data_IF_389591920129
#
_entry.id   IF_389591920129
#
_cell.length_a   1.000
_cell.length_b   1.000
_cell.length_c   1.000
_cell.angle_alpha   90.00
_cell.angle_beta   90.00
_cell.angle_gamma   90.00
#
_symmetry.space_group_name_H-M   'P 1'
#
loop_
_entity.id
_entity.type
_entity.pdbx_description
1 polymer ?
#
# COMPACT_ATOMS: atom_id res chain seq x y z
N UNK A 1 -29.31 11.28 6.03
CA UNK A 1 -28.52 10.73 7.45
C UNK A 1 -27.28 10.02 7.46
N UNK A 2 -26.38 10.96 7.90
CA UNK A 2 -24.94 10.59 7.91
C UNK A 2 -24.35 9.40 8.78
N UNK A 3 -24.45 7.97 7.94
CA UNK A 3 -23.74 6.65 8.64
C UNK A 3 -22.71 7.03 9.44
N UNK A 4 -22.52 6.24 11.09
CA UNK A 4 -21.17 6.61 11.56
C UNK A 4 -20.07 5.48 10.65
N UNK A 5 -19.14 6.51 9.70
CA UNK A 5 -18.17 5.29 9.16
C UNK A 5 -16.88 4.35 10.34
N UNK A 6 -17.43 3.65 10.94
CA UNK A 6 -16.71 2.83 11.64
C UNK A 6 -15.28 2.58 10.56
N UNK A 7 -14.34 3.76 11.66
CA UNK A 7 -13.18 3.23 11.14
C UNK A 7 -12.15 2.07 11.75
N UNK A 8 -11.88 1.22 10.43
CA UNK A 8 -11.17 -0.11 11.36
C UNK A 8 -9.46 0.92 11.72
N UNK A 9 -9.65 -0.27 13.49
CA UNK A 9 -8.26 0.28 14.12
C UNK A 9 -7.01 0.20 13.60
N UNK A 10 -7.01 -0.03 12.28
CA UNK A 10 -5.51 -0.32 12.21
C UNK A 10 -5.11 1.10 11.36
N UNK A 11 -6.40 1.58 10.64
CA UNK A 11 -6.27 3.12 10.01
C UNK A 11 -6.00 4.23 10.96
N UNK A 12 -6.89 3.74 12.25
CA UNK A 12 -6.99 4.73 13.30
C UNK A 12 -5.02 5.13 13.53
N UNK A 13 -4.46 3.33 14.36
CA UNK A 13 -3.28 3.83 14.65
C UNK A 13 -2.29 4.36 13.44
N UNK A 14 -2.16 3.85 12.39
CA UNK A 14 -1.45 4.52 10.93
C UNK A 14 -1.74 5.83 10.99
N UNK A 15 -2.92 6.61 10.98
CA UNK A 15 -2.40 7.75 11.45
C UNK A 15 -2.56 8.60 12.62
N UNK A 16 -1.86 8.21 13.37
CA UNK A 16 -1.48 8.63 14.76
C UNK A 16 0.25 8.22 14.50
N UNK A 17 0.45 7.53 13.77
CA UNK A 17 1.71 7.23 13.53
C UNK A 17 2.23 8.06 12.50
N UNK A 18 1.56 8.64 11.31
CA UNK A 18 1.25 9.66 10.39
C UNK A 18 1.62 11.14 10.94
N UNK A 19 0.72 11.72 11.98
CA UNK A 19 0.79 12.85 13.17
C UNK A 19 1.99 12.98 13.70
N UNK A 20 2.77 12.07 14.32
CA UNK A 20 3.66 12.09 15.02
C UNK A 20 5.07 12.11 14.09
N UNK A 21 4.88 11.58 12.87
CA UNK A 21 6.36 11.82 11.62
C UNK A 21 5.91 12.96 11.23
N UNK A 22 4.86 13.93 10.78
CA UNK A 22 5.04 15.01 10.23
C UNK A 22 5.65 16.01 10.67
N UNK A 23 6.60 16.89 10.13
CA UNK A 23 7.59 18.37 10.61
C UNK A 23 6.09 19.05 10.95
N UNK A 24 6.36 19.70 12.39
CA UNK A 24 5.72 21.17 12.59
C UNK A 24 5.19 21.69 12.14
N UNK A 25 5.77 22.36 10.79
CA UNK A 25 5.80 23.11 10.13
C UNK A 25 4.46 22.45 8.72
N UNK A 26 4.14 21.18 8.57
CA UNK A 26 3.84 20.88 7.24
C UNK A 26 2.27 21.28 7.96
N UNK A 27 1.03 21.26 6.98
CA UNK A 27 0.14 21.28 6.85
C UNK A 27 -0.81 19.97 7.51
N UNK A 28 -1.63 19.61 8.32
CA UNK A 28 -2.31 18.79 9.00
C UNK A 28 -2.88 18.10 7.88
N UNK A 29 -2.53 16.91 7.43
CA UNK A 29 -3.42 16.09 6.69
C UNK A 29 -4.53 15.91 6.75
N UNK A 30 -5.78 16.11 5.76
CA UNK A 30 -7.14 16.33 6.31
C UNK A 30 -7.40 14.82 6.96
N UNK A 31 -8.46 14.76 7.81
CA UNK A 31 -8.75 13.87 8.80
C UNK A 31 -8.80 12.49 7.73
N UNK A 32 -9.13 12.19 6.69
CA UNK A 32 -9.39 11.10 5.90
C UNK A 32 -8.57 10.90 5.30
N UNK A 33 -6.85 11.21 5.34
CA UNK A 33 -5.99 11.27 4.51
C UNK A 33 -4.99 10.19 5.46
N UNK A 34 -5.11 8.47 5.35
CA UNK A 34 -4.33 8.03 5.64
C UNK A 34 -3.36 7.48 4.75
N UNK A 35 -3.03 7.84 3.43
CA UNK A 35 -2.01 7.29 2.17
C UNK A 35 -2.24 5.80 2.22
N UNK A 36 -2.88 4.91 2.14
CA UNK A 36 -2.96 3.38 2.82
C UNK A 36 -5.01 3.44 2.74
N UNK A 37 -4.78 2.07 2.16
CA UNK A 37 -6.21 1.59 2.30
C UNK A 37 -6.53 0.29 1.40
N UNK A 38 -7.24 -0.80 2.02
CA UNK A 38 -7.67 -2.17 1.75
C UNK A 38 -7.76 -2.70 2.73
N UNK A 39 -7.21 -4.57 2.97
CA UNK A 39 -7.88 -5.48 3.94
C UNK A 39 -6.28 -5.34 4.89
N UNK A 40 -6.48 -5.02 6.15
CA UNK A 40 -5.26 -4.83 7.03
C UNK A 40 -4.29 -6.48 7.22
N UNK A 41 -4.90 -7.39 6.67
CA UNK A 41 -4.24 -8.76 6.35
C UNK A 41 -4.31 -8.96 5.51
N UNK A 42 -3.40 -8.72 4.45
CA UNK A 42 -3.61 -9.16 2.94
C UNK A 42 -2.09 -10.17 3.08
N UNK A 43 -1.97 -11.03 1.77
CA UNK A 43 -0.93 -11.38 1.85
C UNK A 43 -0.42 -10.76 0.27
N UNK A 44 -1.45 -9.52 -0.60
CA UNK A 44 -0.95 -8.54 -1.80
C UNK A 44 -0.44 -7.32 -0.62
N UNK A 45 0.19 -6.69 -0.97
CA UNK A 45 0.33 -5.23 -0.42
C UNK A 45 1.19 -4.37 -1.87
N UNK A 46 0.65 -3.35 -2.24
CA UNK A 46 0.84 -2.34 -3.24
C UNK A 46 2.13 -1.20 -2.17
N UNK A 47 2.98 -0.71 -3.05
CA UNK A 47 3.90 0.57 -2.14
C UNK A 47 3.82 1.70 -3.50
N UNK A 48 2.92 2.54 -3.28
CA UNK A 48 2.98 3.23 -4.24
C UNK A 48 3.94 4.88 -3.28
N UNK A 49 4.28 6.01 -4.47
CA UNK A 49 5.24 6.84 -3.97
C UNK A 49 4.19 7.83 -3.02
N UNK A 50 3.88 8.41 -3.67
CA UNK A 50 3.26 9.78 -2.08
C UNK A 50 1.60 10.16 -2.70
N UNK A 51 0.50 10.35 -1.64
CA UNK A 51 -0.60 11.30 -1.84
C UNK A 51 -0.38 12.56 -2.97
N UNK A 52 -0.67 12.26 -4.29
CA UNK A 52 -0.70 13.99 -4.35
C UNK A 52 -1.61 15.08 -4.71
N UNK A 53 -1.34 16.22 -4.45
CA UNK A 53 -2.12 17.16 -4.44
C UNK A 53 -3.38 17.09 -4.69
N UNK A 54 -3.75 17.49 -6.09
CA UNK A 54 -4.82 17.02 -6.85
C UNK A 54 -5.67 15.68 -6.44
N UNK A 55 -5.04 14.52 -6.07
CA UNK A 55 -5.25 13.92 -5.91
C UNK A 55 -6.52 13.73 -4.28
N UNK A 56 -5.87 14.37 -3.40
CA UNK A 56 -6.09 15.07 -2.16
C UNK A 56 -7.43 15.70 -1.84
N UNK A 57 -6.99 16.88 -2.82
CA UNK A 57 -8.69 17.98 -3.36
C UNK A 57 -9.29 17.19 -3.82
N UNK A 58 -8.89 16.91 -4.84
CA UNK A 58 -10.58 15.80 -5.45
C UNK A 58 -10.96 14.38 -4.13
N UNK A 59 -10.33 13.73 -3.24
CA UNK A 59 -10.64 12.77 -2.24
C UNK A 59 -11.51 14.24 -1.47
N UNK A 60 -11.11 15.09 -1.19
CA UNK A 60 -11.54 16.13 -0.31
C UNK A 60 -13.57 16.19 -0.62
N UNK A 61 -13.37 16.52 -2.36
CA UNK A 61 -14.67 17.02 -2.34
C UNK A 61 -15.94 16.06 -2.44
N UNK A 62 -15.01 14.79 -2.62
CA UNK A 62 -15.80 13.79 -2.72
C UNK A 62 -16.01 12.38 -1.44
N UNK A 63 -15.23 12.92 -0.43
CA UNK A 63 -14.45 11.83 0.81
C UNK A 63 -16.27 11.80 1.51
N UNK A 64 -17.25 12.59 1.70
CA UNK A 64 -18.74 12.75 2.13
C UNK A 64 -19.47 11.28 1.26
N UNK A 65 -19.21 11.03 0.38
CA UNK A 65 -20.02 9.74 -0.42
C UNK A 65 -19.25 8.60 -0.63
N UNK A 66 -17.68 8.57 -0.71
CA UNK A 66 -17.17 7.64 -0.91
C UNK A 66 -16.30 7.48 0.18
N UNK A 67 -16.19 7.75 1.03
CA UNK A 67 -15.39 7.03 2.58
C UNK A 67 -14.09 7.53 2.17
N UNK A 68 -12.74 6.42 2.77
CA UNK A 68 -11.66 6.34 2.54
C UNK A 68 -11.13 6.57 1.44
N UNK A 69 -12.55 5.37 0.38
CA UNK A 69 -11.92 4.93 -1.03
C UNK A 69 -11.35 6.33 -1.96
N UNK A 70 -11.99 7.60 -1.48
CA UNK A 70 -11.79 8.70 -2.26
C UNK A 70 -10.06 8.70 -2.34
N UNK A 71 -9.50 8.68 -1.76
CA UNK A 71 -8.19 9.07 -1.88
C UNK A 71 -7.88 7.81 -2.93
N UNK A 72 -7.83 6.76 -3.27
CA UNK A 72 -7.77 6.03 -4.54
C UNK A 72 -8.55 5.92 -5.74
N UNK A 73 -8.35 7.16 -6.33
CA UNK A 73 -9.30 7.15 -8.10
C UNK A 73 -7.78 6.85 -9.05
N UNK A 74 -7.99 6.03 -9.28
CA UNK A 74 -6.95 5.22 -10.21
C UNK A 74 -7.89 4.05 -10.86
N UNK A 75 -8.72 4.75 -11.91
CA UNK A 75 -9.75 4.09 -12.52
C UNK A 75 -8.82 3.05 -13.09
N UNK A 76 -8.06 2.87 -13.47
CA UNK A 76 -6.98 1.71 -14.57
C UNK A 76 -6.68 0.60 -13.97
N UNK A 77 -5.96 1.14 -12.68
CA UNK A 77 -5.53 0.71 -11.46
C UNK A 77 -6.38 -0.03 -10.78
N UNK A 78 -7.69 0.09 -10.42
CA UNK A 78 -8.90 -0.41 -9.98
C UNK A 78 -9.64 -1.47 -10.61
N UNK A 79 -9.53 -1.11 -12.24
CA UNK A 79 -9.75 -2.34 -12.71
C UNK A 79 -9.16 -3.33 -13.02
N UNK A 80 -8.00 -3.28 -13.29
CA UNK A 80 -6.43 -4.41 -12.96
C UNK A 80 -6.71 -4.75 -11.30
N UNK A 81 -7.17 -4.49 -10.26
CA UNK A 81 -7.33 -4.74 -9.33
C UNK A 81 -8.41 -5.60 -9.04
N UNK A 82 -9.50 -5.50 -9.80
CA UNK A 82 -10.87 -6.39 -9.98
C UNK A 82 -10.32 -7.66 -11.47
N UNK A 83 -9.56 -7.26 -12.32
CA UNK A 83 -9.30 -8.47 -12.97
C UNK A 83 -8.67 -9.22 -12.19
N UNK A 84 -7.67 -9.14 -11.21
CA UNK A 84 -6.91 -9.89 -10.58
C UNK A 84 -7.67 -10.48 -9.24
N UNK A 85 -8.77 -10.11 -9.12
CA UNK A 85 -9.34 -10.79 -8.10
C UNK A 85 -9.12 -10.14 -6.43
N UNK A 86 -8.08 -9.05 -6.96
CA UNK A 86 -7.61 -8.17 -5.40
C UNK A 86 -8.58 -7.08 -5.31
N UNK A 87 -9.65 -7.33 -5.51
CA UNK A 87 -10.78 -6.00 -5.54
C UNK A 87 -12.43 -6.82 -5.74
N UNK A 88 -12.77 -7.52 -4.54
CA UNK A 88 -14.46 -8.00 -5.19
C UNK A 88 -15.02 -6.56 -5.70
N UNK A 89 -16.40 -7.34 -6.33
CA UNK A 89 -17.36 -6.84 -6.78
C UNK A 89 -16.73 -5.38 -7.87
N UNK A 90 -17.15 -4.20 -8.10
CA UNK A 90 -16.74 -3.41 -9.33
C UNK A 90 -15.61 -2.17 -8.81
N UNK A 91 -15.00 -1.62 -9.60
CA UNK A 91 -13.62 -1.17 -9.59
C UNK A 91 -14.48 0.50 -8.15
N UNK A 92 -16.21 0.94 -8.33
CA UNK A 92 -16.11 2.16 -7.71
C UNK A 92 -17.30 1.58 -6.09
N UNK A 93 -17.35 0.12 -6.18
CA UNK A 93 -17.83 -0.33 -4.75
C UNK A 93 -17.29 0.00 -3.33
N UNK A 94 -17.78 0.25 -2.75
CA UNK A 94 -16.73 0.30 -1.49
C UNK A 94 -16.61 -1.17 -0.77
N UNK A 95 -15.28 -1.63 -0.36
CA UNK A 95 -14.84 -2.78 0.55
C UNK A 95 -14.56 -3.81 -0.53
N UNK A 96 -14.61 -4.99 -0.15
CA UNK A 96 -13.83 -6.26 -0.68
C UNK A 96 -12.78 -5.74 -1.14
N UNK A 97 -11.62 -5.61 -0.61
CA UNK A 97 -10.39 -5.13 -0.79
C UNK A 97 -9.93 -6.46 -0.28
N UNK A 98 -9.13 -7.01 -1.15
CA UNK A 98 -8.17 -8.50 -1.30
C UNK A 98 -6.61 -8.35 -1.27
N UNK A 99 -5.97 -6.76 -1.59
CA UNK A 99 -4.88 -6.37 -1.20
C UNK A 99 -4.98 -4.76 -0.14
N UNK A 100 -3.77 -4.54 0.17
CA UNK A 100 -3.04 -3.66 0.72
C UNK A 100 -2.76 -2.84 -0.17
N UNK A 101 -3.07 -1.15 -0.52
CA UNK A 101 -2.41 -0.52 -0.40
C UNK A 101 -1.52 0.81 0.19
N UNK A 102 -0.67 1.28 -0.51
CA UNK A 102 0.21 2.17 0.53
C UNK A 102 1.01 3.44 -0.23
N UNK A 103 1.08 4.16 0.56
CA UNK A 103 2.26 5.37 0.12
C UNK A 103 3.69 4.95 0.83
N UNK A 104 4.77 4.91 -0.08
CA UNK A 104 5.86 5.17 0.84
C UNK A 104 5.90 6.17 1.70
N UNK A 105 5.95 7.66 1.20
CA UNK A 105 5.58 8.94 1.83
C UNK A 105 4.43 9.02 2.02
N UNK A 106 4.10 9.67 3.12
CA UNK A 106 2.34 9.74 3.89
C UNK A 106 1.79 11.39 3.83
N UNK A 107 3.45 12.07 3.07
CA UNK A 107 3.20 13.61 3.14
C UNK A 107 2.64 14.28 1.54
N UNK A 108 1.75 14.83 1.60
CA UNK A 108 1.45 15.27 0.11
C UNK A 108 2.06 16.39 -0.41
N UNK A 109 1.99 16.27 -1.90
CA UNK A 109 3.12 17.07 -2.63
C UNK A 109 2.45 17.63 -4.10
N UNK A 110 2.94 18.50 -4.27
CA UNK A 110 2.25 18.66 -5.90
C UNK A 110 3.76 17.71 -6.79
N UNK A 111 3.46 17.41 -7.80
CA UNK A 111 3.43 16.49 -8.74
C UNK A 111 4.70 17.12 -9.19
N UNK A 112 4.21 18.39 -9.97
CA UNK A 112 5.82 19.14 -10.39
C UNK A 112 6.95 19.55 -9.85
N UNK A 113 6.32 19.94 -8.28
CA UNK A 113 7.55 20.59 -7.24
C UNK A 113 8.68 18.97 -6.99
N UNK A 114 7.80 17.76 -6.47
CA UNK A 114 8.02 16.45 -6.11
C UNK A 114 9.06 16.18 -7.39
N UNK A 115 8.57 16.36 -8.70
CA UNK A 115 9.50 16.03 -9.87
C UNK A 115 10.88 16.93 -9.88
N UNK A 116 11.17 17.85 -9.19
CA UNK A 116 12.14 18.97 -9.28
C UNK A 116 12.79 18.81 -8.40
N UNK A 117 12.39 17.70 -6.91
CA UNK A 117 13.21 17.30 -6.21
C UNK A 117 14.49 16.67 -6.60
N UNK A 118 15.73 17.22 -5.87
CA UNK A 118 16.80 16.38 -6.09
C UNK A 118 16.96 14.84 -5.51
N UNK A 119 17.17 13.68 -6.15
CA UNK A 119 17.37 12.34 -5.62
C UNK A 119 17.42 12.37 -3.87
N UNK A 120 18.49 13.07 -3.68
CA UNK A 120 19.45 13.04 -2.27
C UNK A 120 17.99 13.63 -1.26
N UNK A 121 17.26 15.15 -1.66
CA UNK A 121 16.23 15.40 -1.07
C UNK A 121 14.94 14.37 -0.60
N UNK A 122 14.83 13.62 -1.95
CA UNK A 122 13.62 12.72 -1.67
C UNK A 122 14.18 11.49 -0.83
N UNK A 123 14.88 11.02 -1.12
CA UNK A 123 15.51 10.00 0.04
C UNK A 123 15.77 10.11 1.20
N UNK A 124 15.96 11.29 1.51
CA UNK A 124 15.61 12.05 2.95
C UNK A 124 14.20 12.05 3.51
N UNK A 125 13.41 12.36 2.44
CA UNK A 125 12.14 12.44 2.94
C UNK A 125 11.53 10.77 2.92
N UNK A 126 11.70 10.21 2.32
CA UNK A 126 11.40 8.47 2.25
C UNK A 126 12.27 8.12 3.50
N UNK A 127 13.04 8.50 3.64
CA UNK A 127 13.84 8.28 4.83
C UNK A 127 12.81 8.42 6.25
N UNK A 128 12.30 9.02 6.62
CA UNK A 128 11.32 9.69 7.24
C UNK A 128 10.07 8.94 7.56
N UNK A 129 9.50 8.39 6.46
CA UNK A 129 8.87 8.00 6.35
C UNK A 129 8.59 6.10 6.51
N UNK A 130 9.87 5.79 6.71
CA UNK A 130 10.35 4.13 7.09
C UNK A 130 9.77 3.69 7.89
N UNK A 131 10.16 4.42 9.43
CA UNK A 131 9.36 3.89 10.61
C UNK A 131 7.89 3.37 9.85
N UNK A 132 7.21 4.22 9.65
CA UNK A 132 5.70 4.08 9.29
C UNK A 132 5.34 2.54 8.27
N UNK A 133 6.31 2.84 7.34
CA UNK A 133 6.24 1.42 6.51
C UNK A 133 6.69 0.27 6.97
N UNK A 134 7.74 0.24 7.84
CA UNK A 134 8.18 -1.35 8.24
C UNK A 134 6.63 -1.42 9.04
N UNK A 135 6.40 -0.55 9.94
CA UNK A 135 4.99 -0.63 11.02
C UNK A 135 4.17 -1.48 10.20
N UNK A 136 3.55 -1.00 9.10
CA UNK A 136 2.65 -1.68 7.89
C UNK A 136 3.27 -2.59 7.39
N UNK A 137 4.14 -3.18 6.93
CA UNK A 137 4.54 -4.34 6.81
C UNK A 137 4.36 -5.37 7.24
N UNK A 138 4.85 -5.27 8.55
CA UNK A 138 4.68 -6.41 9.96
C UNK A 138 3.32 -6.11 10.69
N UNK A 139 2.17 -5.27 10.11
CA UNK A 139 1.15 -5.30 10.32
C UNK A 139 0.00 -6.55 9.34
N UNK A 140 0.13 -6.19 8.25
CA UNK A 140 0.03 -6.59 7.05
C UNK A 140 0.94 -8.39 6.82
N UNK A 141 1.96 -8.13 7.08
CA UNK A 141 2.73 -9.38 6.94
C UNK A 141 2.40 -9.75 4.66
N UNK A 142 2.78 -9.10 4.20
CA UNK A 142 2.44 -9.53 2.80
C UNK A 142 3.56 -10.36 2.11
N UNK A 143 2.65 -11.55 1.54
CA UNK A 143 3.66 -12.16 0.53
C UNK A 143 4.57 -11.82 -0.29
N UNK A 144 3.49 -11.04 -1.02
CA UNK A 144 3.99 -10.40 -2.28
C UNK A 144 3.76 -9.23 -2.04
N UNK A 145 4.73 -8.26 -2.36
CA UNK A 145 4.88 -6.99 -2.73
C UNK A 145 4.94 -6.17 -3.80
N UNK A 146 3.96 -5.22 -4.30
CA UNK A 146 4.86 -4.43 -5.64
C UNK A 146 5.18 -3.62 -5.28
N UNK A 147 6.18 -2.81 -5.91
CA UNK A 147 6.29 -1.14 -5.95
C UNK A 147 6.15 -0.50 -7.46
N UNK A 148 5.18 0.41 -7.17
CA UNK A 148 4.38 1.26 -8.69
C UNK A 148 4.86 2.17 -8.78
N UNK A 149 6.16 1.79 -10.03
CA UNK A 149 6.88 3.19 -10.51
C UNK A 149 8.21 2.87 -10.06
N UNK A 150 9.19 3.47 -10.65
CA UNK A 150 10.44 3.76 -10.72
C UNK A 150 11.10 3.68 -9.47
N UNK A 151 10.41 5.38 -9.07
CA UNK A 151 10.91 5.61 -7.87
C UNK A 151 10.53 4.57 -6.43
N UNK A 152 9.61 4.15 -6.06
CA UNK A 152 9.20 3.33 -5.04
C UNK A 152 10.23 2.19 -4.85
N UNK A 153 10.24 1.92 -6.44
CA UNK A 153 11.22 0.53 -6.73
C UNK A 153 12.70 0.79 -6.07
N UNK A 154 13.12 2.07 -6.48
CA UNK A 154 14.53 2.48 -6.21
C UNK A 154 14.42 2.64 -4.56
N UNK A 155 13.51 3.28 -4.01
CA UNK A 155 13.32 3.55 -2.51
C UNK A 155 13.78 2.57 -1.92
N UNK A 156 13.05 1.11 -2.43
CA UNK A 156 12.84 0.20 -1.44
C UNK A 156 14.23 -0.85 -1.28
N UNK A 157 14.44 -0.92 -2.38
CA UNK A 157 15.73 -1.47 -2.82
C UNK A 157 17.36 -0.81 -2.26
N UNK A 158 17.29 0.76 -2.38
CA UNK A 158 18.32 1.57 -1.71
C UNK A 158 18.06 1.10 -0.03
N UNK A 159 17.04 1.03 0.51
CA UNK A 159 16.61 0.90 1.95
C UNK A 159 17.09 -0.53 2.47
N UNK A 160 16.70 -1.46 1.71
CA UNK A 160 17.29 -2.89 1.88
C UNK A 160 18.56 -3.35 1.63
N UNK A 161 19.18 -2.38 0.46
CA UNK A 161 20.96 -2.77 0.72
C UNK A 161 21.50 -1.63 1.70
N UNK A 162 21.17 -0.97 2.02
CA UNK A 162 21.09 -0.45 3.61
C UNK A 162 20.76 -1.47 5.01
N UNK A 163 20.28 -2.17 5.04
CA UNK A 163 19.90 -2.87 5.70
C UNK A 163 18.78 -2.45 7.11
N UNK A 164 17.84 -1.21 5.98
CA UNK A 164 17.16 -0.20 6.73
C UNK A 164 16.04 -0.72 6.22
N UNK A 165 15.20 -1.18 5.73
CA UNK A 165 14.26 -2.38 5.15
C UNK A 165 14.37 -3.69 5.39
N UNK A 166 13.32 -4.11 5.78
CA UNK A 166 13.19 -5.56 5.64
C UNK A 166 13.29 -6.26 4.06
N UNK A 167 14.22 -7.45 4.10
CA UNK A 167 14.18 -8.33 3.02
C UNK A 167 12.83 -8.45 2.81
N UNK A 168 12.52 -7.73 1.64
CA UNK A 168 11.43 -8.40 0.68
C UNK A 168 11.72 -8.62 -0.89
N UNK A 169 10.94 -9.32 -1.30
CA UNK A 169 11.10 -9.60 -2.63
C UNK A 169 10.18 -8.93 -3.63
N UNK A 170 10.12 -7.51 -3.85
CA UNK A 170 9.31 -6.92 -4.31
C UNK A 170 9.35 -7.11 -5.90
N UNK A 171 8.27 -6.98 -6.28
CA UNK A 171 7.89 -7.17 -7.70
C UNK A 171 7.84 -5.52 -8.16
N UNK A 172 8.38 -5.52 -9.48
CA UNK A 172 8.10 -3.99 -9.91
C UNK A 172 7.07 -3.72 -10.80
N UNK A 173 6.25 -2.61 -11.20
CA UNK A 173 5.15 -2.54 -11.95
C UNK A 173 5.45 -1.18 -12.31
N UNK A 174 4.57 -0.85 -13.59
CA UNK A 174 4.43 0.52 -14.32
C UNK A 174 3.57 1.77 -13.33
N UNK A 175 4.28 2.95 -13.62
CA UNK A 175 2.72 3.49 -13.21
C UNK A 175 1.21 3.46 -13.66
N UNK A 176 0.70 3.44 -13.39
CA UNK A 176 -0.42 2.73 -14.06
C UNK A 176 -1.15 3.80 -15.24
N UNK A 177 -0.95 3.63 -16.48
CA UNK A 177 -2.00 4.26 -17.55
C UNK A 177 -2.50 3.11 -18.36
N UNK A 178 -3.68 3.42 -19.44
CA UNK A 178 -4.37 2.78 -20.21
C UNK A 178 -3.54 2.14 -21.38
N UNK A 179 -2.10 2.17 -21.50
CA UNK A 179 -1.42 2.37 -22.60
C UNK A 179 -0.54 0.65 -22.47
N UNK A 180 -0.55 0.35 -20.16
CA UNK A 180 0.17 -0.42 -20.19
C UNK A 180 -0.85 -1.43 -18.85
N UNK A 181 -2.30 -1.69 -19.55
CA UNK A 181 -2.46 -2.05 -18.65
C UNK A 181 -2.28 -3.64 -18.62
N UNK A 182 -2.60 -4.23 -19.61
CA UNK A 182 -2.69 -5.56 -19.83
C UNK A 182 -1.41 -6.10 -19.38
N UNK A 183 -0.40 -5.36 -19.39
CA UNK A 183 1.49 -5.90 -19.28
C UNK A 183 1.35 -5.28 -17.64
N UNK A 184 0.98 -4.52 -16.85
CA UNK A 184 0.68 -4.78 -15.60
C UNK A 184 -0.06 -5.51 -14.97
N UNK A 185 -0.99 -6.09 -15.63
CA UNK A 185 -2.31 -7.39 -14.76
C UNK A 185 -1.25 -8.61 -15.07
N UNK A 186 -0.61 -8.66 -16.25
CA UNK A 186 0.27 -10.15 -16.83
C UNK A 186 1.55 -10.15 -15.40
N UNK A 187 2.01 -8.86 -15.31
CA UNK A 187 3.12 -8.68 -14.15
C UNK A 187 2.77 -9.45 -12.95
N UNK A 188 1.49 -8.09 -11.99
CA UNK A 188 0.70 -8.80 -11.28
C UNK A 188 0.10 -10.34 -10.98
N UNK A 189 -0.33 -10.89 -12.08
CA UNK A 189 -0.88 -12.11 -11.95
C UNK A 189 0.27 -13.16 -11.78
N UNK A 190 1.62 -13.04 -12.61
CA UNK A 190 2.98 -13.35 -12.27
C UNK A 190 3.82 -13.15 -10.83
N UNK A 191 3.89 -12.45 -10.44
CA UNK A 191 4.49 -11.92 -9.24
C UNK A 191 3.17 -12.56 -7.83
N UNK A 192 1.93 -12.68 -8.05
CA UNK A 192 1.08 -13.36 -7.25
C UNK A 192 1.66 -15.11 -6.87
N UNK A 193 1.24 -15.44 -8.38
CA UNK A 193 1.51 -17.09 -8.51
C UNK A 193 3.47 -17.54 -7.79
N UNK A 194 4.42 -16.39 -8.51
CA UNK A 194 5.78 -16.61 -7.56
C UNK A 194 5.39 -16.50 -6.23
N UNK A 195 4.65 -15.55 -5.55
CA UNK A 195 4.55 -15.81 -4.05
C UNK A 195 3.71 -16.54 -3.53
N UNK A 196 2.64 -17.47 -4.06
CA UNK A 196 2.18 -18.88 -3.42
C UNK A 196 3.66 -19.90 -3.77
N UNK A 197 4.09 -19.50 -4.81
CA UNK A 197 5.04 -20.91 -4.74
C UNK A 197 6.44 -20.91 -3.53
N UNK A 198 6.85 -19.74 -2.91
CA UNK A 198 8.02 -19.42 -2.23
C UNK A 198 7.00 -19.75 -0.77
N UNK A 199 5.46 -19.88 -0.63
CA UNK A 199 5.51 -20.87 0.93
C UNK A 199 5.84 -21.80 1.19
N UNK A 200 7.12 -22.04 1.67
CA UNK A 200 7.24 -23.18 1.99
C UNK A 200 6.09 -23.77 3.11
N UNK A 201 5.71 -25.05 3.12
CA UNK A 201 4.51 -25.19 4.61
C UNK A 201 5.38 -25.30 5.61
N UNK A 202 4.79 -24.30 6.58
CA UNK A 202 5.79 -24.34 7.82
C UNK A 202 5.87 -25.97 8.27
N UNK A 203 6.51 -26.15 8.84
CA UNK A 203 6.85 -27.22 10.04
C UNK A 203 5.93 -27.85 9.97
N UNK A 204 5.24 -29.35 9.67
CA UNK A 204 3.94 -30.07 9.98
C UNK A 204 3.90 -29.85 11.52
N UNK A 205 3.17 -29.26 12.49
CA UNK A 205 3.03 -29.35 13.58
C UNK A 205 2.89 -31.17 13.96
N UNK A 206 3.95 -31.86 14.57
CA UNK A 206 3.84 -32.95 14.35
C UNK A 206 2.33 -33.37 15.41
N UNK A 207 1.55 -34.11 14.72
CA UNK A 207 0.48 -34.71 14.89
C UNK A 207 0.79 -35.60 16.02
N UNK A 208 0.70 -35.35 17.75
CA UNK A 208 0.36 -36.31 18.40
C UNK A 208 -0.73 -37.69 18.44
N UNK A 209 0.21 -38.28 17.44
CA UNK A 209 -0.88 -39.94 17.15
C UNK A 209 -0.56 -39.97 18.90
N UNK A 210 -1.25 -40.48 19.93
CA UNK A 210 -1.48 -40.68 21.07
C UNK A 210 -1.44 -42.40 21.07
N UNK A 211 -0.74 -42.64 21.37
CA UNK A 211 -0.52 -44.37 21.50
C UNK A 211 -0.99 -44.10 23.21
N UNK A 212 -2.06 -44.89 22.96
CA UNK A 212 -2.57 -45.37 24.38
C UNK A 212 -2.36 -46.85 24.19
N UNK A 213 -1.42 -47.28 25.45
CA UNK A 213 -1.36 -48.72 25.54
C UNK A 213 -2.29 -48.52 26.93
N UNK A 214 -2.83 -49.69 27.27
CA UNK A 214 -3.85 -49.87 27.86
C UNK A 214 -3.14 -51.81 27.73
#
# INVERSE_FOLDING_TARGET
>A
MQGNIVVHPHFVELRDRIRKQLPDHSMPPPKWLYGALGESRSDVMFICEYPSERGVEYADRYYRHTGIEAQWRNDVFRDVLVECDLKLGGRDTSGGWRCYITNFIKQVDKASVWAEKPKTERLLIAERWLGVLKWEISRVKPQTVFCVGERVWSYVKFFQRKGRLLALNPHRIWSYSARRRDLVREKMNDGIRKGLDTHIPGPETPSHAGKSRS
#
